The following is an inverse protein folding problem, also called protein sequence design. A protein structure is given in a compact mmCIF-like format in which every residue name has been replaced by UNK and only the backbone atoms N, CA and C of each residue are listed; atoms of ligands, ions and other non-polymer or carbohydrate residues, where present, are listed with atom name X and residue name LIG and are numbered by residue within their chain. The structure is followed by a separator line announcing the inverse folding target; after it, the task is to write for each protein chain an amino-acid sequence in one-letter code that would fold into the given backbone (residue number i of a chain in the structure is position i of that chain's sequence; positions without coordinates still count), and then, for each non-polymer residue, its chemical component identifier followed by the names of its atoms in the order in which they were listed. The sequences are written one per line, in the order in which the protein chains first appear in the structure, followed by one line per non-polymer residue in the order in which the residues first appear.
data_IF_073651548242
#
_entry.id   IF_073651548242
#
_cell.length_a   1.000
_cell.length_b   1.000
_cell.length_c   1.000
_cell.angle_alpha   90.00
_cell.angle_beta   90.00
_cell.angle_gamma   90.00
#
_symmetry.space_group_name_H-M   'P 1'
#
loop_
_entity.id
_entity.type
_entity.pdbx_description
1 polymer ?
#
# COMPACT_ATOMS: atom_id res chain seq x y z
N UNK A 1 -23.77 11.99 -9.28
CA UNK A 1 -22.58 12.46 -9.26
C UNK A 1 -21.81 11.03 -9.23
N UNK A 2 -22.21 9.92 -10.00
CA UNK A 2 -21.89 8.36 -9.78
C UNK A 2 -20.03 8.72 -9.73
N UNK A 3 -19.25 8.73 -8.74
CA UNK A 3 -17.74 8.36 -8.77
C UNK A 3 -17.91 6.52 -9.57
N UNK A 4 -17.12 6.93 -10.53
CA UNK A 4 -16.50 5.46 -10.79
C UNK A 4 -15.79 4.92 -9.91
N UNK A 5 -16.21 3.75 -9.45
CA UNK A 5 -15.26 3.21 -8.40
C UNK A 5 -14.28 2.25 -9.48
N UNK A 6 -13.10 2.94 -9.46
CA UNK A 6 -12.41 1.99 -10.04
C UNK A 6 -12.21 0.54 -9.62
N UNK A 7 -12.45 -0.32 -10.36
CA UNK A 7 -12.47 -1.64 -9.56
C UNK A 7 -10.76 -1.92 -9.29
N UNK A 8 -10.85 -1.54 -7.89
CA UNK A 8 -9.34 -1.76 -7.35
C UNK A 8 -10.01 -3.27 -6.94
N UNK A 9 -9.54 -4.10 -7.84
CA UNK A 9 -9.83 -5.41 -6.79
C UNK A 9 -8.37 -5.06 -5.74
N UNK A 10 -8.65 -5.51 -4.32
CA UNK A 10 -7.69 -5.91 -3.83
C UNK A 10 -7.25 -6.89 -4.25
N UNK A 11 -5.77 -6.84 -3.96
CA UNK A 11 -4.86 -7.68 -5.03
C UNK A 11 -5.26 -8.91 -3.59
N UNK A 12 -6.29 -10.02 -3.87
CA UNK A 12 -6.70 -11.02 -2.97
C UNK A 12 -5.60 -11.84 -2.26
N UNK A 13 -4.45 -11.90 -2.93
CA UNK A 13 -3.19 -12.21 -2.39
C UNK A 13 -2.53 -11.26 -1.75
N UNK A 14 -2.62 -10.14 -1.14
CA UNK A 14 -1.69 -9.60 -0.08
C UNK A 14 -1.98 -9.97 1.11
N UNK A 15 -0.94 -10.20 1.84
CA UNK A 15 -0.94 -11.22 3.52
C UNK A 15 -0.37 -9.86 4.08
N UNK A 16 -0.66 -10.06 5.83
CA UNK A 16 0.39 -9.55 6.48
C UNK A 16 1.82 -10.65 6.20
N UNK A 17 2.56 -9.46 6.67
CA UNK A 17 4.20 -9.95 6.83
C UNK A 17 4.63 -10.38 5.36
N UNK A 18 4.27 -9.78 4.52
CA UNK A 18 4.41 -9.98 3.22
C UNK A 18 5.30 -8.85 2.29
N UNK A 19 6.22 -9.73 1.53
CA UNK A 19 7.57 -8.36 1.02
C UNK A 19 6.83 -8.02 -0.12
N UNK A 20 6.84 -6.60 -0.34
CA UNK A 20 6.40 -5.60 -1.26
C UNK A 20 6.90 -5.03 -1.84
N UNK A 21 6.93 -4.60 -2.79
CA UNK A 21 7.44 -3.38 -3.70
C UNK A 21 6.69 -2.05 -3.19
N UNK A 22 7.22 -0.72 -2.72
CA UNK A 22 5.63 0.43 -2.34
C UNK A 22 6.92 1.67 -3.33
N UNK A 23 6.34 2.53 -3.59
CA UNK A 23 6.55 3.91 -4.05
C UNK A 23 6.43 4.94 -2.84
N UNK A 24 7.59 5.15 -2.71
CA UNK A 24 7.77 6.15 -1.80
C UNK A 24 7.66 8.24 -2.75
N UNK A 25 7.34 8.99 -1.66
CA UNK A 25 7.05 10.62 -2.29
C UNK A 25 7.66 10.62 -3.63
N UNK A 26 9.53 10.16 -3.10
CA UNK A 26 10.48 10.63 -3.94
C UNK A 26 10.54 9.93 -5.53
N UNK A 27 9.39 9.34 -5.72
CA UNK A 27 8.84 8.73 -7.09
C UNK A 27 9.86 6.86 -7.02
N UNK A 28 10.43 6.62 -6.13
CA UNK A 28 11.23 5.78 -5.95
C UNK A 28 10.73 4.12 -4.97
N UNK A 29 10.95 3.23 -5.79
CA UNK A 29 10.29 2.07 -5.41
C UNK A 29 10.96 1.09 -4.61
N UNK A 30 11.23 0.98 -3.24
CA UNK A 30 11.53 0.23 -2.14
C UNK A 30 10.94 -0.99 -1.50
N UNK A 31 11.97 -1.91 -1.10
CA UNK A 31 11.40 -3.08 -0.42
C UNK A 31 10.53 -2.66 0.77
N UNK A 32 9.39 -3.01 1.29
CA UNK A 32 8.86 -3.31 2.71
C UNK A 32 8.19 -4.58 3.17
N UNK A 33 7.62 -4.40 4.26
CA UNK A 33 6.86 -5.82 4.85
C UNK A 33 5.53 -5.17 4.64
N UNK A 34 4.23 -5.80 4.47
CA UNK A 34 3.10 -5.05 4.84
C UNK A 34 2.67 -5.93 6.32
N UNK A 35 2.45 -4.71 7.33
CA UNK A 35 1.77 -4.73 8.74
C UNK A 35 0.76 -4.62 9.66
N UNK A 36 0.32 -3.88 8.22
CA UNK A 36 -1.35 -3.79 8.54
C UNK A 36 -2.05 -3.75 7.16
N UNK A 37 -3.64 -3.37 7.32
CA UNK A 37 -4.47 -3.07 6.31
C UNK A 37 -6.16 -2.07 7.24
N UNK A 38 -5.66 -0.71 6.78
CA UNK A 38 -7.27 -0.24 6.91
C UNK A 38 -8.89 -0.35 5.69
N UNK A 39 -9.84 -0.87 6.45
CA UNK A 39 -10.42 -1.73 6.03
C UNK A 39 -11.63 -0.76 5.99
N UNK A 40 -11.55 0.35 7.10
CA UNK A 40 -12.77 1.43 7.76
C UNK A 40 -12.90 2.11 6.31
N UNK A 41 -11.84 2.71 6.36
CA UNK A 41 -11.79 4.39 5.61
C UNK A 41 -11.92 3.81 4.32
N UNK A 42 -12.08 2.91 3.66
CA UNK A 42 -11.86 2.34 2.42
C UNK A 42 -13.32 2.30 1.19
N UNK A 43 -14.32 3.18 1.87
CA UNK A 43 -15.42 3.41 1.27
C UNK A 43 -15.53 4.82 0.56
N UNK A 44 -14.37 5.95 0.54
CA UNK A 44 -13.82 6.98 0.80
C UNK A 44 -12.89 6.97 -0.14
N UNK A 45 -11.75 6.28 0.36
CA UNK A 45 -9.82 6.88 -0.22
C UNK A 45 -9.55 5.73 -1.17
N UNK A 46 -10.19 4.30 -0.96
CA UNK A 46 -9.90 2.98 -1.70
C UNK A 46 -8.62 2.90 -0.67
N UNK A 47 -8.38 1.41 -0.34
CA UNK A 47 -7.39 0.43 0.28
C UNK A 47 -6.20 0.71 0.44
N UNK A 48 -5.83 1.29 1.86
CA UNK A 48 -4.88 1.49 2.07
C UNK A 48 -4.00 0.46 3.19
N UNK A 49 -2.75 -0.04 2.65
CA UNK A 49 -1.94 -0.84 2.96
C UNK A 49 -1.04 -0.19 4.08
N UNK A 50 -0.37 -0.78 5.17
CA UNK A 50 0.78 -0.67 5.95
C UNK A 50 1.32 -0.69 6.20
N UNK A 51 2.42 -0.50 5.25
CA UNK A 51 3.74 -0.81 5.27
C UNK A 51 5.14 -0.19 6.03
N UNK A 52 5.64 -1.14 6.14
CA UNK A 52 7.29 -1.08 6.68
C UNK A 52 8.62 -1.33 6.06
N UNK A 53 9.12 -0.16 5.69
CA UNK A 53 10.20 0.10 4.57
C UNK A 53 11.13 0.66 5.03
N UNK A 54 12.55 0.02 4.75
CA UNK A 54 14.06 1.05 4.70
C UNK A 54 13.72 1.94 3.61
N UNK A 55 14.03 3.56 4.02
CA UNK A 55 13.90 4.49 3.75
C UNK A 55 15.19 5.41 3.72
N UNK A 56 15.71 5.62 2.83
CA UNK A 56 16.68 6.98 2.93
C UNK A 56 17.80 6.89 4.29
N UNK A 57 16.16 7.54 5.05
CA UNK A 57 16.44 7.61 6.66
C UNK A 57 16.34 6.94 7.77
N UNK A 58 16.31 5.75 7.68
CA UNK A 58 16.47 4.51 8.38
C UNK A 58 14.83 4.14 7.70
N UNK A 59 14.40 2.96 8.88
CA UNK A 59 13.37 2.49 8.59
C UNK A 59 12.24 3.38 9.36
N UNK A 60 10.94 3.47 7.94
CA UNK A 60 9.68 4.21 8.48
C UNK A 60 8.59 3.20 7.89
N UNK A 61 7.37 3.73 8.65
CA UNK A 61 6.00 3.02 8.55
C UNK A 61 5.16 4.23 7.68
N UNK A 62 4.87 3.73 6.21
CA UNK A 62 3.75 4.58 6.27
C UNK A 62 3.00 3.99 5.26
N UNK A 63 1.49 4.33 4.69
CA UNK A 63 0.18 4.23 4.75
C UNK A 63 0.32 4.49 2.87
N UNK A 64 -0.29 2.51 1.76
CA UNK A 64 0.23 3.07 0.67
C UNK A 64 -0.80 2.60 -0.07
N UNK A 65 -1.61 3.69 -1.28
CA UNK A 65 -2.80 2.84 -1.79
C UNK A 65 -2.22 1.79 -3.22
N UNK A 66 -2.85 1.04 -3.59
CA UNK A 66 -2.85 0.03 -4.33
C UNK A 66 -1.91 0.23 -5.89
N UNK A 67 -2.44 1.10 -6.04
CA UNK A 67 -1.37 1.78 -7.01
C UNK A 67 0.21 1.73 -6.77
N UNK A 68 0.38 2.14 -5.31
CA UNK A 68 1.92 2.60 -5.42
C UNK A 68 2.24 0.86 -4.13
N UNK A 69 1.43 -0.07 -4.25
CA UNK A 69 2.37 -1.26 -3.78
C UNK A 69 2.07 -2.63 -5.42
N UNK A 70 3.37 -2.91 -5.14
CA UNK A 70 3.37 -4.11 -6.68
C UNK A 70 4.12 -5.52 -5.36
N UNK A 71 3.74 -6.49 -5.82
CA UNK A 71 4.54 -7.78 -5.55
C UNK A 71 5.79 -7.73 -6.08
N UNK A 72 6.89 -8.40 -5.33
CA UNK A 72 8.22 -8.34 -5.57
C UNK A 72 8.62 -9.65 -6.84
#
# INVERSE_FOLDING_TARGET
MEVPSKNIQPMKDLVLNQTVQVRIRANVWVMGIIVGFLECINRITGMVYQVEYSGPMGPARSYFGPEDVRLS
#
